data_IF_690245229571
#
_entry.id   IF_690245229571
#
_cell.length_a   1.000
_cell.length_b   1.000
_cell.length_c   1.000
_cell.angle_alpha   90.00
_cell.angle_beta   90.00
_cell.angle_gamma   90.00
#
_symmetry.space_group_name_H-M   'P 1'
#
loop_
_entity.id
_entity.type
_entity.pdbx_description
1 polymer ?
#
# COMPACT_ATOMS: atom_id res chain seq x y z
N UNK A 1 -7.24 7.61 12.91
CA UNK A 1 -6.68 8.18 13.47
C UNK A 1 -6.43 7.96 14.84
N UNK A 2 -4.99 6.91 14.53
CA UNK A 2 -4.20 5.90 15.77
C UNK A 2 -3.31 7.50 16.65
N UNK A 3 -3.86 8.08 17.83
CA UNK A 3 -3.14 9.18 18.49
C UNK A 3 -2.97 8.21 19.58
N UNK A 4 -1.52 8.40 19.50
CA UNK A 4 -0.31 7.94 20.39
C UNK A 4 -0.86 8.87 21.58
N UNK A 5 -0.70 7.77 22.97
CA UNK A 5 -1.09 8.78 23.99
C UNK A 5 0.15 8.39 25.01
N UNK A 6 1.32 8.02 24.20
CA UNK A 6 2.42 8.32 25.07
C UNK A 6 3.09 9.84 24.62
N UNK A 7 3.36 10.00 26.04
CA UNK A 7 4.31 11.66 26.29
C UNK A 7 5.77 11.45 25.22
N UNK A 8 6.37 12.05 24.96
CA UNK A 8 6.94 12.50 23.74
C UNK A 8 7.20 11.80 22.53
N UNK A 9 5.82 10.70 22.07
CA UNK A 9 5.76 10.39 20.62
C UNK A 9 5.69 11.84 19.95
N UNK A 10 6.37 11.71 18.53
CA UNK A 10 6.46 13.04 17.92
C UNK A 10 4.98 12.89 17.24
N UNK A 11 3.79 12.26 17.37
CA UNK A 11 2.52 12.24 17.05
C UNK A 11 1.52 12.37 18.15
N UNK A 12 1.75 12.45 19.00
CA UNK A 12 1.68 12.93 20.51
C UNK A 12 0.09 13.80 20.43
N UNK A 13 -1.11 14.06 21.00
CA UNK A 13 -1.95 14.52 21.17
C UNK A 13 -1.74 16.54 21.82
N UNK A 14 -2.12 17.11 20.62
CA UNK A 14 -1.84 18.46 21.44
C UNK A 14 -2.90 19.46 21.02
N UNK A 15 -3.33 20.38 21.52
CA UNK A 15 -4.14 21.76 21.15
C UNK A 15 -3.82 22.07 19.66
N UNK A 16 -4.56 22.35 18.75
CA UNK A 16 -4.43 22.97 17.48
C UNK A 16 -2.97 22.12 16.48
N UNK A 17 -2.82 20.95 17.39
CA UNK A 17 -1.86 20.25 16.19
C UNK A 17 -2.55 19.54 15.20
N UNK A 18 -1.93 19.23 13.78
CA UNK A 18 -2.18 18.07 12.97
C UNK A 18 -1.76 17.56 13.54
N UNK A 19 -2.35 16.07 13.43
CA UNK A 19 -2.55 14.66 13.54
C UNK A 19 -1.43 14.01 12.47
N UNK A 20 -0.02 13.19 12.21
CA UNK A 20 -0.14 12.23 11.59
C UNK A 20 -1.28 12.13 11.01
N UNK A 21 -1.43 12.16 9.28
CA UNK A 21 -2.26 11.58 8.46
C UNK A 21 -2.06 10.26 7.21
N UNK A 22 -2.49 9.57 6.86
CA UNK A 22 -2.51 8.44 6.08
C UNK A 22 -2.92 8.62 4.81
N UNK A 23 -3.93 9.97 4.63
CA UNK A 23 -4.16 10.34 2.99
C UNK A 23 -3.04 10.98 2.25
N UNK A 24 -2.83 10.23 1.48
CA UNK A 24 -1.71 10.68 0.55
C UNK A 24 -2.13 10.48 -1.02
N UNK A 25 -2.27 11.51 -1.84
CA UNK A 25 -2.83 11.50 -3.19
C UNK A 25 -1.74 11.50 -4.03
N UNK A 26 -1.30 11.25 -4.92
CA UNK A 26 -0.07 10.29 -5.70
C UNK A 26 -0.39 11.35 -7.24
N UNK A 27 0.36 11.63 -7.73
CA UNK A 27 0.72 12.77 -8.67
C UNK A 27 2.60 12.50 -9.16
N UNK A 28 2.70 11.70 -10.76
CA UNK A 28 3.92 11.81 -11.08
C UNK A 28 4.14 12.34 -12.71
N UNK A 29 5.26 12.97 -12.39
CA UNK A 29 6.06 13.51 -13.61
C UNK A 29 7.16 12.69 -14.27
N UNK A 30 7.22 12.92 -15.66
CA UNK A 30 8.35 12.37 -16.37
C UNK A 30 9.01 13.91 -17.15
N UNK A 31 10.08 13.84 -17.10
CA UNK A 31 10.53 15.08 -17.55
C UNK A 31 9.92 16.31 -17.34
N UNK A 32 9.51 16.38 -16.15
CA UNK A 32 8.62 17.90 -15.98
C UNK A 32 7.66 18.13 -16.21
N UNK A 33 7.07 16.89 -17.01
CA UNK A 33 5.64 17.00 -17.70
C UNK A 33 4.92 16.05 -16.87
N UNK A 34 3.70 16.54 -16.69
CA UNK A 34 2.48 15.71 -16.06
C UNK A 34 2.45 14.07 -16.10
N UNK A 35 2.41 12.85 -15.90
CA UNK A 35 2.68 11.53 -16.78
C UNK A 35 1.01 11.24 -16.08
N UNK A 36 0.95 10.89 -14.81
CA UNK A 36 -0.60 10.64 -14.24
C UNK A 36 -0.93 10.83 -12.70
N UNK A 37 -1.94 11.32 -12.45
CA UNK A 37 -2.61 11.72 -11.30
C UNK A 37 -3.03 9.80 -10.39
N UNK A 38 -2.67 9.68 -9.28
CA UNK A 38 -3.19 8.20 -9.23
C UNK A 38 -3.60 8.35 -7.36
N UNK A 39 -4.73 7.39 -6.74
CA UNK A 39 -4.40 6.80 -5.56
C UNK A 39 -4.71 5.75 -5.22
N UNK A 40 -4.43 4.89 -4.23
CA UNK A 40 -4.73 3.97 -4.05
C UNK A 40 -5.63 4.37 -2.22
N UNK A 41 -6.53 3.90 -1.55
CA UNK A 41 -7.02 3.81 -0.47
C UNK A 41 -6.85 2.77 0.61
N UNK A 42 -6.82 3.03 1.91
CA UNK A 42 -6.49 2.32 2.58
C UNK A 42 -5.92 2.60 4.04
N UNK A 43 -6.33 3.16 4.52
CA UNK A 43 -5.56 3.29 6.17
C UNK A 43 -3.31 3.33 5.61
N UNK A 44 -3.17 2.83 6.38
CA UNK A 44 -1.56 2.48 6.42
C UNK A 44 -1.33 1.63 4.97
N UNK A 45 -2.52 1.16 4.37
CA UNK A 45 -2.00 0.32 2.71
C UNK A 45 -1.72 1.53 1.65
N UNK A 46 -2.35 2.52 2.26
CA UNK A 46 -2.16 4.01 1.22
C UNK A 46 -0.76 4.00 0.40
N UNK A 47 0.73 3.57 1.33
CA UNK A 47 1.41 4.04 1.06
C UNK A 47 2.65 2.45 0.63
N UNK A 48 1.69 1.09 0.89
CA UNK A 48 2.02 0.28 0.14
C UNK A 48 1.72 0.22 -1.04
N UNK A 49 0.51 0.57 -1.23
CA UNK A 49 -0.08 0.22 -2.66
C UNK A 49 0.06 1.40 -3.46
N UNK A 50 0.58 2.69 -2.94
CA UNK A 50 1.42 3.87 -3.95
C UNK A 50 2.54 2.82 -4.85
N UNK A 51 3.32 2.81 -3.53
CA UNK A 51 4.56 1.66 -4.18
C UNK A 51 4.40 0.36 -5.10
N UNK A 52 3.38 -0.03 -4.78
CA UNK A 52 3.37 -1.06 -5.85
C UNK A 52 2.29 -0.61 -7.07
N UNK A 53 1.74 0.17 -7.04
CA UNK A 53 0.95 1.30 -8.22
C UNK A 53 2.51 1.99 -9.08
N UNK A 54 3.20 2.14 -8.21
CA UNK A 54 4.34 3.34 -9.48
C UNK A 54 5.06 2.46 -9.98
N UNK A 55 5.51 1.12 -8.81
CA UNK A 55 6.90 0.06 -9.38
C UNK A 55 6.26 -0.67 -10.59
N UNK A 56 4.44 -0.97 -10.73
CA UNK A 56 3.96 -1.86 -11.99
C UNK A 56 4.08 -0.62 -12.91
N UNK A 57 3.90 0.39 -13.05
CA UNK A 57 3.37 1.16 -13.91
C UNK A 57 5.00 1.93 -14.73
N UNK A 58 5.38 2.09 -13.57
CA UNK A 58 7.09 2.49 -14.06
C UNK A 58 8.23 1.72 -14.49
N UNK A 59 8.09 0.29 -13.41
CA UNK A 59 9.02 -0.05 -13.72
C UNK A 59 8.52 -1.89 -14.55
N UNK A 60 7.70 -2.30 -14.51
CA UNK A 60 7.15 -3.09 -15.16
C UNK A 60 5.99 -2.84 -16.70
N UNK A 61 6.03 -1.47 -16.59
CA UNK A 61 5.40 -1.10 -18.15
C UNK A 61 3.87 -1.33 -18.14
N UNK A 62 3.38 -1.70 -16.77
CA UNK A 62 1.80 -1.96 -16.75
C UNK A 62 0.73 -0.92 -17.34
N UNK A 63 -0.41 -1.10 -17.74
CA UNK A 63 -1.15 0.04 -18.16
C UNK A 63 -1.89 -0.08 -16.78
N UNK A 64 -2.41 1.46 -16.71
CA UNK A 64 -3.51 1.88 -15.27
C UNK A 64 -4.06 0.49 -14.65
N UNK A 65 -5.10 0.13 -15.32
CA UNK A 65 -5.99 -1.04 -15.08
C UNK A 65 -5.40 -2.16 -14.51
N UNK A 66 -4.09 -2.70 -15.85
CA UNK A 66 -3.88 -4.19 -14.96
C UNK A 66 -2.69 -3.56 -14.06
N UNK A 67 -1.91 -2.52 -13.82
CA UNK A 67 -1.36 -2.13 -12.40
C UNK A 67 -2.32 -2.16 -10.84
N UNK A 68 -3.56 -1.53 -11.45
CA UNK A 68 -5.08 -1.34 -10.47
C UNK A 68 -5.21 -3.28 -10.19
N UNK A 69 -5.33 -4.06 -11.43
CA UNK A 69 -6.27 -5.00 -10.96
C UNK A 69 -4.52 -6.48 -10.61
N UNK A 70 -3.34 -6.03 -10.74
CA UNK A 70 -2.58 -7.06 -10.37
C UNK A 70 -2.74 -7.28 -8.54
N UNK A 71 -2.82 -8.36 -8.60
CA UNK A 71 -2.68 -9.23 -6.63
C UNK A 71 -1.71 -8.65 -6.00
N UNK A 72 -2.34 -7.86 -4.95
CA UNK A 72 -1.35 -6.61 -3.77
C UNK A 72 -1.01 -7.46 -2.04
N UNK A 73 -0.10 -7.09 -1.51
CA UNK A 73 0.49 -7.37 -0.53
C UNK A 73 0.59 -6.27 0.39
N UNK A 74 0.11 -6.70 1.48
CA UNK A 74 0.95 -5.71 2.77
C UNK A 74 1.46 -6.55 3.52
N UNK A 75 2.53 -5.56 4.53
CA UNK A 75 3.19 -6.18 5.57
C UNK A 75 1.53 -5.55 7.01
N UNK A 76 1.43 -6.23 8.02
CA UNK A 76 0.93 -6.47 8.96
C UNK A 76 1.67 -5.42 10.01
N UNK A 77 0.93 -4.98 11.02
CA UNK A 77 0.76 -4.00 11.72
C UNK A 77 2.08 -4.32 13.06
N UNK A 78 2.65 -5.76 12.90
CA UNK A 78 3.16 -6.25 13.87
C UNK A 78 4.39 -6.68 13.24
N UNK A 79 4.37 -5.76 11.83
CA UNK A 79 6.19 -5.51 11.26
C UNK A 79 5.99 -6.62 10.61
N UNK A 80 6.19 -7.96 10.78
CA UNK A 80 6.57 -9.14 10.69
C UNK A 80 5.24 -10.13 9.70
N UNK A 81 4.35 -10.21 9.50
CA UNK A 81 3.18 -10.87 8.92
C UNK A 81 2.94 -10.05 7.37
N UNK A 82 3.09 -11.10 6.64
CA UNK A 82 2.61 -10.28 4.82
C UNK A 82 1.67 -10.97 4.67
N UNK A 83 0.62 -10.39 4.81
CA UNK A 83 -1.17 -10.71 4.58
C UNK A 83 -0.79 -10.47 2.44
N UNK A 84 -1.42 -11.56 1.07
CA UNK A 84 -1.14 -11.44 0.19
C UNK A 84 -3.10 -12.13 -0.57
N UNK A 85 -3.36 -10.84 -1.72
CA UNK A 85 -4.90 -11.04 -2.04
C UNK A 85 -4.79 -12.72 -2.69
N UNK A 86 -6.25 -13.23 -2.69
CA UNK A 86 -6.19 -14.74 -2.70
C UNK A 86 -5.83 -14.74 -4.40
N UNK A 87 -5.54 -14.40 -5.04
CA UNK A 87 -5.23 -14.28 -6.54
C UNK A 87 -3.24 -14.38 -6.69
N UNK A 88 -3.19 -14.33 -5.85
CA UNK A 88 -1.65 -13.74 -5.84
C UNK A 88 -0.79 -15.52 -6.28
N UNK A 89 0.08 -15.52 -6.72
CA UNK A 89 0.88 -16.54 -7.43
C UNK A 89 1.53 -17.34 -6.45
N UNK A 90 1.10 -18.68 -6.59
CA UNK A 90 1.59 -19.74 -5.31
C UNK A 90 3.13 -19.91 -5.44
N UNK A 91 3.69 -19.39 -6.42
CA UNK A 91 4.53 -19.46 -5.87
C UNK A 91 5.74 -18.23 -5.51
N UNK A 92 4.97 -17.14 -5.44
CA UNK A 92 5.45 -16.16 -4.55
C UNK A 92 4.71 -16.40 -3.20
N UNK A 93 4.13 -16.76 -3.05
CA UNK A 93 3.59 -17.19 -1.95
C UNK A 93 4.74 -18.00 -0.97
N UNK A 94 5.12 -19.17 -1.56
CA UNK A 94 6.21 -20.56 -1.53
C UNK A 94 7.35 -19.45 -1.16
N UNK A 95 8.10 -18.62 -2.31
CA UNK A 95 9.06 -17.72 -2.17
C UNK A 95 8.99 -17.23 -1.06
N UNK A 96 8.62 -16.31 -0.32
CA UNK A 96 8.43 -15.50 0.46
C UNK A 96 8.74 -16.54 1.86
N UNK A 97 7.47 -17.34 1.89
CA UNK A 97 7.53 -18.56 3.09
C UNK A 97 9.41 -19.49 3.10
N UNK A 98 9.31 -19.96 1.95
CA UNK A 98 11.06 -19.92 2.20
C UNK A 98 12.08 -19.05 2.48
N UNK A 99 11.43 -17.68 2.38
CA UNK A 99 12.63 -16.83 2.96
C UNK A 99 12.21 -16.57 4.22
N UNK A 100 11.27 -17.07 5.60
CA UNK A 100 10.99 -16.70 6.80
C UNK A 100 9.91 -15.74 6.33
N UNK A 101 9.48 -15.40 5.51
CA UNK A 101 8.08 -14.46 5.94
C UNK A 101 6.80 -15.44 6.19
N UNK A 102 6.17 -14.91 7.61
CA UNK A 102 4.53 -15.40 8.00
C UNK A 102 4.19 -15.31 6.67
N UNK A 103 3.24 -15.76 5.83
CA UNK A 103 2.49 -15.66 5.12
C UNK A 103 0.91 -15.94 4.97
N UNK A 104 -0.03 -15.05 4.98
CA UNK A 104 -1.72 -15.02 5.25
C UNK A 104 -2.19 -14.88 3.58
N UNK A 105 -3.00 -15.75 3.16
CA UNK A 105 -4.12 -15.39 2.07
C UNK A 105 -5.26 -15.20 2.64
N UNK A 106 -5.64 -13.86 2.40
CA UNK A 106 -6.45 -12.91 2.24
C UNK A 106 -8.04 -13.31 1.50
N UNK A 107 -9.50 -13.31 1.56
CA UNK A 107 -10.39 -13.87 0.58
C UNK A 107 -10.79 -12.66 -0.36
N UNK A 108 -11.52 -13.15 -1.36
CA UNK A 108 -11.50 -12.37 -2.42
C UNK A 108 -12.29 -11.18 -1.83
N UNK A 109 -12.00 -9.97 -2.42
CA UNK A 109 -12.86 -8.57 -1.91
C UNK A 109 -12.24 -7.95 -0.90
N UNK A 110 -11.26 -8.59 -0.22
CA UNK A 110 -10.99 -8.42 0.80
C UNK A 110 -10.66 -6.90 1.07
N UNK A 111 -11.16 -5.67 1.45
CA UNK A 111 -11.11 -4.32 1.08
C UNK A 111 -9.49 -3.64 2.17
N UNK A 112 -9.13 -4.74 3.05
CA UNK A 112 -8.05 -4.01 3.76
C UNK A 112 -6.03 -4.06 2.71
N UNK A 113 -6.89 -4.40 0.92
CA UNK A 113 -5.88 -4.09 0.03
C UNK A 113 -6.26 -2.78 -0.58
N UNK A 114 -6.81 -2.15 -0.81
CA UNK A 114 -7.62 -0.97 -0.59
C UNK A 114 -8.27 -0.60 -2.03
N UNK A 115 -8.41 -0.01 -2.68
CA UNK A 115 -8.91 0.50 -3.76
C UNK A 115 -8.44 1.54 -4.55
N UNK A 116 -7.61 1.38 -5.81
CA UNK A 116 -7.17 2.10 -6.54
C UNK A 116 -7.48 3.08 -8.18
N UNK A 117 -7.44 4.17 -8.15
CA UNK A 117 -7.62 5.02 -9.17
C UNK A 117 -6.60 5.69 -10.10
N UNK A 118 -6.19 5.66 -11.49
CA UNK A 118 -5.61 6.44 -11.87
C UNK A 118 -5.97 6.63 -13.42
N UNK A 119 -5.64 8.26 -13.98
CA UNK A 119 -5.68 9.30 -14.67
C UNK A 119 -4.39 10.18 -14.89
#
# INVERSE_FOLDING_TARGET
MILPLLLRHPNEVAPRKRPFHTIIPGFVTHNGQPLMSFGLMGGSMQAHGHMQMVTRIVDQGLNPQAASDAPRFRVLDDNHGVAVEWNMPQSTIEGLASRGHPVSVSPRFDVEFGCAQAA
#
